data_IF_361565227354
#
_entry.id   IF_361565227354
#
_cell.length_a   1.000
_cell.length_b   1.000
_cell.length_c   1.000
_cell.angle_alpha   90.00
_cell.angle_beta   90.00
_cell.angle_gamma   90.00
#
_symmetry.space_group_name_H-M   'P 1'
#
loop_
_entity.id
_entity.type
_entity.pdbx_description
1 polymer ?
#
# COMPACT_ATOMS: atom_id res chain seq x y z
N UNK A 1 28.23 11.21 9.67
CA UNK A 1 27.83 9.93 9.05
C UNK A 1 26.25 10.44 8.45
N UNK A 2 26.37 10.59 7.25
CA UNK A 2 24.95 10.27 7.04
C UNK A 2 23.91 9.67 7.50
N UNK A 3 22.98 9.71 8.30
CA UNK A 3 21.31 8.65 8.48
C UNK A 3 20.72 8.74 6.87
N UNK A 4 20.80 7.81 6.16
CA UNK A 4 19.60 7.86 4.66
C UNK A 4 18.34 7.37 6.04
N UNK A 5 17.76 8.06 6.02
CA UNK A 5 16.22 8.19 6.48
C UNK A 5 15.29 7.28 5.29
N UNK A 6 14.28 5.96 5.35
CA UNK A 6 13.44 5.68 4.67
C UNK A 6 12.09 5.58 4.55
N UNK A 7 11.40 7.31 4.11
CA UNK A 7 10.37 7.26 4.61
C UNK A 7 9.32 6.48 4.01
N UNK A 8 8.02 5.71 5.02
CA UNK A 8 7.20 5.10 4.33
C UNK A 8 6.27 5.71 3.31
N UNK A 9 6.09 7.05 3.03
CA UNK A 9 5.24 8.10 2.07
C UNK A 9 5.94 8.24 0.90
N UNK A 10 5.94 6.96 0.03
CA UNK A 10 6.59 7.40 -1.71
C UNK A 10 5.88 8.46 -2.71
N UNK A 11 6.20 9.56 -2.28
CA UNK A 11 5.74 10.85 -3.34
C UNK A 11 5.96 10.66 -5.25
N UNK A 12 5.07 9.32 -5.58
CA UNK A 12 5.88 9.16 -6.68
C UNK A 12 4.32 8.64 -7.21
N UNK A 13 4.11 8.84 -8.75
CA UNK A 13 2.77 8.47 -8.95
C UNK A 13 2.74 6.89 -9.19
N UNK A 14 1.23 6.40 -8.79
CA UNK A 14 1.00 4.78 -8.85
C UNK A 14 -0.68 5.22 -9.04
N UNK A 15 -0.93 3.93 -9.89
CA UNK A 15 -2.19 3.25 -10.65
C UNK A 15 -2.78 2.01 -9.78
N UNK A 16 -4.30 2.47 -9.46
CA UNK A 16 -5.20 1.65 -8.80
C UNK A 16 -5.86 1.35 -9.74
N UNK A 17 -7.02 -0.27 -9.48
CA UNK A 17 -8.14 -0.12 -10.41
C UNK A 17 -9.33 -0.67 -9.42
N UNK A 18 -10.37 0.27 -10.47
CA UNK A 18 -11.40 0.51 -9.06
C UNK A 18 -12.63 -0.12 -10.26
N UNK A 19 -13.43 -1.27 -9.70
CA UNK A 19 -14.26 -1.61 -9.90
C UNK A 19 -15.78 -1.63 -9.28
N UNK A 20 -16.75 -1.12 -9.89
CA UNK A 20 -17.96 -0.59 -9.03
C UNK A 20 -18.81 -2.27 -8.77
N UNK A 21 -18.11 -3.21 -7.64
CA UNK A 21 -19.67 -3.27 -6.81
C UNK A 21 -18.50 -3.43 -5.43
N UNK A 22 -19.04 -1.81 -4.56
CA UNK A 22 -18.46 -1.63 -3.30
C UNK A 22 -18.06 -2.54 -2.16
N UNK A 23 -17.15 -2.53 -1.23
CA UNK A 23 -16.11 -1.68 -1.51
C UNK A 23 -14.66 -1.70 -1.37
N UNK A 24 -14.46 -2.89 -2.34
CA UNK A 24 -12.85 -3.20 -2.67
C UNK A 24 -12.32 -3.13 -3.86
N UNK A 25 -11.20 -2.56 -4.20
CA UNK A 25 -10.43 -2.74 -5.06
C UNK A 25 -10.35 -4.32 -5.35
N UNK A 26 -10.37 -4.89 -6.99
CA UNK A 26 -10.29 -6.40 -7.78
C UNK A 26 -9.19 -6.81 -7.33
N UNK A 27 -8.12 -6.35 -6.94
CA UNK A 27 -6.66 -6.75 -6.60
C UNK A 27 -6.13 -6.19 -5.24
N UNK A 28 -6.76 -5.36 -4.49
CA UNK A 28 -6.21 -4.76 -3.04
C UNK A 28 -4.62 -4.04 -3.79
N UNK A 29 -4.61 -4.27 -5.09
CA UNK A 29 -2.84 -4.00 -5.63
C UNK A 29 -2.88 -2.65 -6.31
N UNK A 30 -1.71 -1.95 -5.46
CA UNK A 30 -1.34 -0.56 -6.77
C UNK A 30 0.16 -0.19 -7.44
N UNK A 31 -0.15 -0.53 -8.52
CA UNK A 31 1.10 -0.67 -9.69
C UNK A 31 1.90 1.06 -10.05
N UNK A 32 3.18 0.82 -9.94
CA UNK A 32 4.08 1.81 -10.49
C UNK A 32 3.34 1.97 -12.32
N UNK A 33 3.29 1.17 -12.93
CA UNK A 33 2.76 1.57 -14.10
C UNK A 33 0.88 1.40 -14.53
N UNK A 34 1.30 2.65 -15.63
CA UNK A 34 -0.21 2.21 -15.86
C UNK A 34 -0.97 1.16 -16.64
N UNK A 35 0.07 1.14 -17.89
CA UNK A 35 -0.34 -0.32 -18.68
C UNK A 35 -0.39 -1.81 -17.75
N UNK A 36 -0.11 -1.89 -16.55
CA UNK A 36 -0.22 -2.71 -15.92
C UNK A 36 -1.71 -2.89 -15.17
N UNK A 37 -2.39 -1.82 -14.64
CA UNK A 37 -2.97 -1.59 -14.20
C UNK A 37 -4.61 -1.63 -15.05
N UNK A 38 -4.20 -0.69 -15.93
CA UNK A 38 -5.12 -1.29 -17.47
C UNK A 38 -5.21 -2.72 -17.52
N UNK A 39 -4.12 -3.26 -18.11
CA UNK A 39 -4.76 -4.75 -18.07
C UNK A 39 -4.87 -5.59 -17.20
N UNK A 40 -4.65 -5.21 -15.65
CA UNK A 40 -5.84 -5.93 -14.80
C UNK A 40 -6.74 -5.51 -14.92
N UNK A 41 -7.45 -4.52 -14.98
CA UNK A 41 -8.65 -4.15 -15.73
C UNK A 41 -9.73 -4.47 -16.24
N UNK A 42 -9.37 -4.71 -17.27
CA UNK A 42 -9.36 -5.67 -18.58
C UNK A 42 -9.80 -7.30 -18.28
N UNK A 43 -8.66 -7.58 -17.43
CA UNK A 43 -9.09 -9.19 -17.19
C UNK A 43 -10.17 -9.11 -16.01
N UNK A 44 -10.41 -8.32 -15.02
CA UNK A 44 -11.39 -8.06 -14.02
C UNK A 44 -12.68 -8.10 -15.26
N UNK A 45 -12.64 -6.78 -15.84
CA UNK A 45 -14.05 -6.84 -16.50
C UNK A 45 -14.79 -8.34 -17.26
N UNK A 46 -13.31 -8.77 -17.81
CA UNK A 46 -14.03 -9.74 -18.91
C UNK A 46 -14.52 -11.23 -17.71
N UNK A 47 -14.01 -11.01 -16.70
CA UNK A 47 -14.41 -12.41 -15.93
C UNK A 47 -15.66 -11.86 -15.50
N UNK A 48 -15.75 -11.05 -15.17
CA UNK A 48 -17.51 -9.96 -14.11
C UNK A 48 -18.26 -10.56 -15.93
N UNK A 49 -17.83 -9.76 -16.79
CA UNK A 49 -18.85 -10.06 -17.88
C UNK A 49 -19.19 -11.67 -17.75
N UNK A 50 -18.13 -12.52 -18.21
CA UNK A 50 -18.45 -13.97 -18.37
C UNK A 50 -19.32 -14.78 -16.89
N UNK A 51 -19.06 -14.13 -15.79
CA UNK A 51 -20.24 -14.42 -14.90
C UNK A 51 -21.24 -13.78 -14.70
N UNK A 52 -22.13 -13.01 -15.82
CA UNK A 52 -23.19 -11.98 -16.01
C UNK A 52 -23.13 -11.05 -14.94
N UNK A 53 -22.12 -10.78 -14.33
CA UNK A 53 -22.21 -9.94 -13.31
C UNK A 53 -21.93 -8.37 -13.71
N UNK A 54 -22.94 -7.55 -13.68
CA UNK A 54 -22.99 -6.19 -13.91
C UNK A 54 -21.76 -5.59 -13.61
N UNK A 55 -21.00 -4.63 -14.40
CA UNK A 55 -20.56 -3.58 -13.65
C UNK A 55 -20.78 -2.20 -13.40
N UNK A 56 -20.63 -1.25 -12.16
CA UNK A 56 -21.58 0.02 -12.60
C UNK A 56 -20.06 0.83 -12.64
N UNK A 57 -18.79 0.50 -12.41
CA UNK A 57 -17.83 1.38 -13.25
C UNK A 57 -16.86 0.14 -13.29
N UNK A 58 -15.55 0.62 -14.10
CA UNK A 58 -14.31 0.10 -14.45
C UNK A 58 -13.34 1.26 -14.60
N UNK A 59 -12.33 1.23 -13.85
CA UNK A 59 -11.53 2.75 -14.65
C UNK A 59 -10.05 2.34 -13.35
N UNK A 60 -9.13 2.93 -14.13
CA UNK A 60 -8.00 3.17 -13.72
C UNK A 60 -7.90 4.58 -12.80
N UNK A 61 -7.35 4.62 -11.75
CA UNK A 61 -7.47 6.00 -10.92
C UNK A 61 -5.56 6.00 -10.59
N UNK A 62 -5.50 7.12 -10.52
CA UNK A 62 -3.91 7.27 -10.23
C UNK A 62 -3.80 8.20 -8.70
N UNK A 63 -2.73 7.70 -7.71
CA UNK A 63 -2.27 8.50 -6.66
C UNK A 63 -1.06 8.90 -7.02
N UNK A 64 -1.16 10.18 -6.72
CA UNK A 64 0.63 10.61 -6.66
C UNK A 64 1.33 10.69 -5.01
N UNK A 65 0.67 10.26 -4.75
CA UNK A 65 1.23 9.55 -3.24
C UNK A 65 0.61 8.43 -2.45
N UNK A 66 1.14 7.47 -2.24
CA UNK A 66 0.79 6.51 -1.56
C UNK A 66 2.20 5.64 -0.04
N UNK A 67 1.84 4.90 0.28
CA UNK A 67 2.57 4.50 2.04
C UNK A 67 2.97 3.22 1.88
N UNK A 68 3.93 2.78 2.09
CA UNK A 68 4.80 1.24 1.49
C UNK A 68 5.69 1.13 3.14
N UNK A 69 5.08 0.07 3.38
CA UNK A 69 5.40 -0.12 4.81
C UNK A 69 7.06 -0.73 4.98
N UNK A 70 7.77 0.00 5.35
CA UNK A 70 9.25 -0.09 5.13
C UNK A 70 9.72 0.12 6.10
N UNK A 71 10.86 -0.13 6.65
CA UNK A 71 11.87 0.25 7.36
C UNK A 71 12.66 1.49 7.38
N UNK A 72 12.10 2.73 8.08
CA UNK A 72 13.16 3.60 8.14
C UNK A 72 14.64 3.79 8.30
N UNK A 73 15.07 2.47 8.89
CA UNK A 73 16.53 2.35 9.23
C UNK A 73 17.37 1.46 8.26
N UNK A 74 16.65 -0.02 8.37
CA UNK A 74 17.35 -0.70 7.39
C UNK A 74 16.43 -1.07 5.79
N UNK A 75 15.56 -0.63 5.56
CA UNK A 75 14.80 -0.85 4.40
C UNK A 75 13.78 -2.36 4.54
N UNK A 76 13.83 -2.68 5.14
CA UNK A 76 13.19 -4.37 5.44
C UNK A 76 12.07 -4.24 5.18
N UNK A 77 10.95 -5.02 4.88
CA UNK A 77 9.43 -5.02 4.88
C UNK A 77 8.82 -5.86 5.30
N UNK A 78 7.82 -6.05 6.24
CA UNK A 78 6.71 -6.84 6.40
C UNK A 78 6.80 -7.83 5.75
N UNK A 79 6.91 -8.82 6.44
CA UNK A 79 6.85 -10.29 5.37
C UNK A 79 7.20 -10.36 3.88
N UNK A 80 8.16 -9.71 3.85
CA UNK A 80 9.10 -9.61 2.27
C UNK A 80 7.93 -9.30 1.24
N UNK A 81 6.62 -8.43 1.68
CA UNK A 81 5.45 -8.11 0.81
C UNK A 81 5.42 -6.65 1.10
N UNK A 82 5.93 -6.20 -1.14
CA UNK A 82 6.21 -4.55 -1.23
C UNK A 82 4.08 -4.14 -1.14
N UNK A 83 3.52 -4.50 -0.41
CA UNK A 83 2.17 -3.92 -0.25
C UNK A 83 2.41 -2.21 -0.48
N UNK A 84 1.55 -1.75 -1.36
CA UNK A 84 1.38 0.01 -0.81
C UNK A 84 0.14 0.28 -0.33
N UNK A 85 -0.22 0.94 -0.17
CA UNK A 85 -1.25 1.26 0.73
C UNK A 85 -2.06 3.08 0.21
N UNK A 86 -2.74 3.01 -0.13
CA UNK A 86 -3.51 4.43 -0.49
C UNK A 86 -3.45 5.83 0.81
N UNK A 87 -3.43 5.13 1.68
CA UNK A 87 -3.38 6.18 2.84
C UNK A 87 -2.65 5.30 4.34
N UNK A 88 -2.04 6.44 5.36
CA UNK A 88 -1.40 5.74 6.51
C UNK A 88 -1.99 5.16 7.30
N UNK A 89 -3.52 5.10 7.61
CA UNK A 89 -4.34 4.71 8.22
C UNK A 89 -4.35 3.61 8.21
N UNK A 90 -4.77 3.31 7.12
CA UNK A 90 -4.66 1.86 6.21
C UNK A 90 -3.23 0.93 6.19
N UNK A 91 -2.14 1.79 6.11
CA UNK A 91 -1.24 1.01 6.43
C UNK A 91 -0.89 0.81 8.32
N UNK A 92 -1.47 1.48 8.46
CA UNK A 92 -1.07 1.35 10.16
C UNK A 92 -2.29 0.24 10.52
N UNK A 93 -3.19 0.12 9.95
CA UNK A 93 -4.48 -1.24 10.19
C UNK A 93 -3.96 -2.28 9.80
N UNK A 94 -3.23 -2.34 8.59
CA UNK A 94 -2.37 -3.48 7.87
C UNK A 94 -1.29 -4.09 9.15
N UNK A 95 -0.39 -3.36 8.97
CA UNK A 95 0.12 -3.19 10.49
C UNK A 95 0.09 -3.96 11.55
N UNK A 96 -0.84 -3.69 12.14
CA UNK A 96 -1.45 -3.88 13.38
C UNK A 96 -2.20 -5.60 13.28
N UNK A 97 -2.66 -5.59 12.37
CA UNK A 97 -2.73 -6.79 11.81
C UNK A 97 -2.21 -8.34 11.27
N UNK A 98 -1.08 -8.08 10.44
CA UNK A 98 -0.22 -8.88 9.96
C UNK A 98 1.24 -9.01 10.63
N UNK A 99 1.42 -7.83 11.15
CA UNK A 99 3.09 -7.68 11.51
C UNK A 99 3.24 -6.81 12.80
N UNK A 100 2.10 -7.03 13.88
CA UNK A 100 2.33 -6.47 15.76
C UNK A 100 3.34 -6.15 16.18
N UNK A 101 4.59 -6.44 15.73
CA UNK A 101 6.10 -5.87 16.29
C UNK A 101 6.63 -4.80 15.40
N UNK A 102 5.95 -4.62 14.39
CA UNK A 102 6.54 -3.32 13.71
C UNK A 102 6.02 -2.08 14.08
N UNK A 103 6.14 -1.06 14.12
CA UNK A 103 5.97 0.14 15.20
C UNK A 103 5.43 1.43 13.89
N UNK A 104 4.65 2.15 14.32
CA UNK A 104 4.61 3.40 13.33
C UNK A 104 4.58 4.92 13.97
N UNK A 105 5.42 5.64 13.48
CA UNK A 105 5.48 7.02 14.36
C UNK A 105 4.46 8.14 13.43
N UNK A 106 4.14 9.29 14.51
CA UNK A 106 3.10 10.30 13.73
C UNK A 106 3.77 11.25 12.56
N UNK A 107 5.13 10.74 12.52
CA UNK A 107 5.86 11.39 11.15
C UNK A 107 5.68 10.45 10.02
N UNK A 108 4.86 9.47 10.06
CA UNK A 108 4.99 8.69 9.14
C UNK A 108 6.09 7.49 8.80
N UNK A 109 6.96 7.36 9.89
CA UNK A 109 8.22 5.97 9.89
C UNK A 109 7.53 5.00 10.37
N UNK A 110 8.20 4.01 9.66
CA UNK A 110 7.58 2.95 10.25
C UNK A 110 8.86 2.17 10.70
N UNK A 111 9.29 0.86 11.42
CA UNK A 111 10.20 0.48 12.27
C UNK A 111 10.03 -1.11 12.95
N UNK A 112 10.88 -1.70 11.92
CA UNK A 112 10.86 -3.31 11.77
C UNK A 112 11.23 -3.41 13.27
N UNK A 113 11.39 -4.61 13.96
CA UNK A 113 11.41 -5.15 15.58
C UNK A 113 13.21 -4.96 16.19
N UNK A 114 14.16 -4.91 15.12
CA UNK A 114 15.59 -4.73 15.23
C UNK A 114 15.70 -3.23 15.41
N UNK A 115 14.69 -2.26 14.87
CA UNK A 115 14.89 -0.72 14.67
C UNK A 115 14.19 -0.15 15.85
N UNK A 116 13.27 -0.29 16.25
CA UNK A 116 12.48 -0.03 17.36
C UNK A 116 12.90 1.23 17.91
N UNK A 117 12.23 2.08 18.07
CA UNK A 117 12.67 3.58 19.01
C UNK A 117 12.58 3.08 20.33
N UNK A 118 13.84 3.44 20.75
CA UNK A 118 13.95 3.05 22.34
C UNK A 118 12.46 3.88 22.99
N UNK A 119 11.72 3.23 23.68
CA UNK A 119 10.81 3.83 24.43
C UNK A 119 10.92 5.22 25.19
N UNK A 120 12.19 5.86 25.09
CA UNK A 120 12.38 7.23 26.44
C UNK A 120 11.75 7.50 25.19
N UNK A 121 11.69 7.72 23.68
CA UNK A 121 10.86 8.63 22.47
C UNK A 121 9.44 8.47 22.23
N UNK A 122 8.62 8.72 23.85
CA UNK A 122 7.35 8.56 23.70
C UNK A 122 6.78 10.09 23.07
N UNK A 123 5.75 9.89 22.42
CA UNK A 123 5.13 11.49 21.91
C UNK A 123 4.73 12.15 22.88
#
# INVERSE_FOLDING_TARGET
MITVTYPAVLRQRHYYVVVGSYPRPLSGRIHRDRSRAVWEMQVATEQFAERGIELYEAHVAALDEVYLARCGVCAELPGDKPDLFEDWDALREALRTWCPTWVTTDDWNVFCPRHQPSGEDGP
#
